data_IF_171744670338
#
_entry.id   IF_171744670338
#
_cell.length_a   1.000
_cell.length_b   1.000
_cell.length_c   1.000
_cell.angle_alpha   90.00
_cell.angle_beta   90.00
_cell.angle_gamma   90.00
#
_symmetry.space_group_name_H-M   'P 1'
#
loop_
_entity.id
_entity.type
_entity.pdbx_description
1 polymer ?
#
# COMPACT_ATOMS: atom_id res chain seq x y z
N UNK A 1 7.88 -37.52 -19.38
CA UNK A 1 6.63 -37.11 -18.93
C UNK A 1 6.13 -36.99 -17.40
N UNK A 2 6.27 -35.72 -17.27
CA UNK A 2 6.38 -35.21 -15.66
C UNK A 2 5.06 -34.28 -16.32
N UNK A 3 3.74 -34.63 -15.36
CA UNK A 3 2.32 -34.45 -15.54
C UNK A 3 2.21 -32.81 -15.84
N UNK A 4 1.30 -32.61 -17.20
CA UNK A 4 0.58 -31.08 -17.58
C UNK A 4 -0.27 -30.29 -16.30
N UNK A 5 -0.10 -31.80 -14.82
CA UNK A 5 -1.61 -31.12 -14.05
C UNK A 5 -0.90 -29.97 -13.27
N UNK A 6 0.12 -30.17 -13.01
CA UNK A 6 0.46 -29.00 -11.87
C UNK A 6 0.74 -27.45 -12.61
N UNK A 7 0.81 -27.27 -13.90
CA UNK A 7 0.80 -26.05 -14.43
C UNK A 7 -0.98 -25.48 -14.77
N UNK A 8 -1.99 -26.25 -15.18
CA UNK A 8 -3.04 -25.78 -14.73
C UNK A 8 -3.62 -25.49 -13.23
N UNK A 9 -3.27 -26.34 -12.27
CA UNK A 9 -3.65 -25.96 -11.03
C UNK A 9 -2.93 -24.72 -10.77
N UNK A 10 -2.04 -23.93 -11.06
CA UNK A 10 -1.26 -22.81 -10.92
C UNK A 10 -2.22 -21.77 -11.52
N UNK A 11 -3.23 -21.92 -12.77
CA UNK A 11 -3.60 -21.04 -13.03
C UNK A 11 -5.45 -20.56 -12.50
N UNK A 12 -5.54 -21.77 -11.62
CA UNK A 12 -7.39 -21.39 -10.76
C UNK A 12 -6.81 -20.42 -9.59
N UNK A 13 -5.34 -20.26 -9.63
CA UNK A 13 -5.15 -18.51 -8.08
C UNK A 13 -5.71 -17.37 -9.24
N UNK A 14 -5.66 -16.96 -10.25
CA UNK A 14 -6.43 -15.53 -10.63
C UNK A 14 -7.34 -15.92 -9.85
N UNK A 15 -8.12 -14.76 -9.00
CA UNK A 15 -9.34 -14.69 -8.00
C UNK A 15 -9.68 -14.39 -9.72
N UNK A 16 -11.21 -15.18 -9.67
CA UNK A 16 -12.28 -14.78 -11.03
C UNK A 16 -12.57 -13.84 -10.84
N UNK A 17 -12.68 -12.54 -12.22
CA UNK A 17 -13.26 -11.42 -12.28
C UNK A 17 -14.39 -11.57 -12.05
N UNK A 18 -15.09 -11.05 -10.69
CA UNK A 18 -16.33 -11.62 -10.09
C UNK A 18 -17.25 -10.69 -11.78
N UNK A 19 -18.38 -11.37 -12.13
CA UNK A 19 -18.74 -11.20 -13.04
C UNK A 19 -19.36 -9.65 -12.43
N UNK A 20 -19.64 -8.96 -13.79
CA UNK A 20 -20.06 -7.34 -13.59
C UNK A 20 -21.34 -7.12 -13.51
N UNK A 21 -21.87 -8.13 -12.74
CA UNK A 21 -23.43 -7.75 -12.32
C UNK A 21 -23.63 -7.23 -10.53
N UNK A 22 -22.53 -7.28 -9.51
CA UNK A 22 -22.56 -6.18 -8.67
C UNK A 22 -21.59 -5.16 -8.91
N UNK A 23 -22.26 -3.77 -9.02
CA UNK A 23 -21.54 -2.77 -8.66
C UNK A 23 -20.83 -2.70 -7.36
N UNK A 24 -19.71 -2.14 -7.82
CA UNK A 24 -18.70 -2.23 -6.20
C UNK A 24 -19.07 -1.37 -5.45
N UNK A 25 -19.12 -1.92 -3.93
CA UNK A 25 -20.07 -1.23 -2.89
C UNK A 25 -19.40 0.02 -2.73
N UNK A 26 -19.96 0.54 -3.03
CA UNK A 26 -19.60 2.46 -3.48
C UNK A 26 -18.91 2.87 -1.73
N UNK A 27 -17.96 3.22 -1.45
CA UNK A 27 -17.26 3.85 -0.38
C UNK A 27 -18.46 4.60 0.08
N UNK A 28 -18.71 5.02 1.36
CA UNK A 28 -19.46 5.90 2.22
C UNK A 28 -18.95 7.05 2.36
N UNK A 29 -19.65 8.35 1.95
CA UNK A 29 -19.17 9.95 1.50
C UNK A 29 -18.40 10.18 2.83
N UNK A 30 -18.61 9.73 4.06
CA UNK A 30 -17.71 10.21 4.80
C UNK A 30 -16.42 9.39 4.98
N UNK A 31 -15.89 9.07 3.71
CA UNK A 31 -14.99 7.75 4.37
C UNK A 31 -13.74 8.28 3.67
N UNK A 32 -12.25 7.78 4.32
CA UNK A 32 -11.41 8.37 3.66
C UNK A 32 -10.68 9.91 3.89
N UNK A 33 -10.03 10.43 2.37
CA UNK A 33 -9.45 11.64 2.39
C UNK A 33 -11.00 12.67 2.17
N UNK A 34 -12.44 12.28 1.88
CA UNK A 34 -13.48 12.84 1.19
C UNK A 34 -14.06 13.27 2.51
N UNK A 35 -13.91 12.55 3.97
CA UNK A 35 -14.16 12.45 5.04
C UNK A 35 -14.55 14.37 5.43
N UNK A 36 -13.24 15.37 5.27
CA UNK A 36 -13.18 16.65 5.26
C UNK A 36 -13.89 17.27 4.33
N UNK A 37 -14.24 16.90 3.50
CA UNK A 37 -15.10 17.45 2.28
C UNK A 37 -16.69 17.07 2.52
N UNK A 38 -16.98 16.35 2.49
CA UNK A 38 -18.38 16.41 3.39
C UNK A 38 -19.19 17.14 3.92
N UNK A 39 -17.98 16.80 5.33
CA UNK A 39 -18.48 18.07 6.22
C UNK A 39 -17.61 19.38 6.41
N UNK A 40 -16.96 19.59 5.06
CA UNK A 40 -16.77 21.42 4.54
C UNK A 40 -18.22 21.77 3.85
N UNK A 41 -19.20 20.41 2.94
CA UNK A 41 -19.81 21.07 2.09
C UNK A 41 -21.03 21.68 2.96
N UNK A 42 -21.16 21.26 4.33
CA UNK A 42 -22.17 21.76 5.11
C UNK A 42 -22.34 23.37 5.64
N UNK A 43 -20.79 24.11 5.39
CA UNK A 43 -20.93 25.65 5.48
C UNK A 43 -22.26 25.78 3.91
N UNK A 44 -22.13 25.52 3.06
CA UNK A 44 -22.86 25.55 1.92
C UNK A 44 -24.42 25.59 2.28
N UNK A 45 -25.07 24.56 3.60
CA UNK A 45 -26.22 24.73 3.73
C UNK A 45 -26.57 26.14 4.93
N UNK A 46 -25.31 26.84 5.11
CA UNK A 46 -26.17 28.21 5.87
C UNK A 46 -27.08 29.18 4.80
N UNK A 47 -26.89 29.08 3.40
CA UNK A 47 -27.77 29.64 2.44
C UNK A 47 -29.12 29.16 2.90
N UNK A 48 -29.60 28.20 3.73
CA UNK A 48 -30.83 28.16 4.60
C UNK A 48 -31.25 29.39 5.07
N UNK A 49 -30.29 30.12 5.87
CA UNK A 49 -30.63 31.22 6.71
C UNK A 49 -30.99 32.30 6.02
N UNK A 50 -30.56 32.42 4.71
CA UNK A 50 -30.84 33.71 3.61
C UNK A 50 -31.78 34.54 3.87
N UNK A 51 -32.99 33.48 2.74
CA UNK A 51 -33.82 33.71 2.60
C UNK A 51 -35.07 34.56 4.15
N UNK A 52 -34.89 34.14 5.13
CA UNK A 52 -35.15 34.62 6.36
C UNK A 52 -34.21 35.91 6.69
N UNK A 53 -33.19 36.01 6.53
CA UNK A 53 -32.34 37.17 6.86
C UNK A 53 -32.81 38.31 5.86
N UNK A 54 -33.25 38.54 4.62
CA UNK A 54 -33.62 38.99 3.56
C UNK A 54 -35.42 39.74 3.69
N UNK A 55 -35.70 38.50 4.07
CA UNK A 55 -37.51 38.86 4.33
C UNK A 55 -38.02 39.86 5.73
N UNK A 56 -38.89 40.57 5.53
CA UNK A 56 -39.18 41.54 6.54
C UNK A 56 -39.13 41.02 7.88
N UNK A 57 -38.88 41.73 9.41
CA UNK A 57 -38.93 41.08 10.20
C UNK A 57 -39.75 40.18 10.70
N UNK A 58 -39.21 38.58 11.17
CA UNK A 58 -40.15 37.80 11.31
C UNK A 58 -40.00 37.54 12.79
N UNK A 59 -41.15 37.23 13.02
CA UNK A 59 -41.88 36.50 14.89
C UNK A 59 -40.76 35.53 15.36
N UNK A 60 -39.93 35.82 16.86
CA UNK A 60 -38.68 35.25 17.13
C UNK A 60 -39.27 33.56 17.23
N UNK A 61 -40.17 33.24 17.83
CA UNK A 61 -40.54 31.59 16.99
C UNK A 61 -40.06 31.49 15.90
N UNK A 62 -40.60 31.67 14.70
CA UNK A 62 -39.98 31.41 13.19
C UNK A 62 -38.69 31.25 13.03
N UNK A 63 -38.13 31.88 13.78
CA UNK A 63 -36.56 31.78 14.08
C UNK A 63 -35.89 30.45 14.89
N UNK A 64 -36.69 30.87 15.81
CA UNK A 64 -36.52 29.27 16.97
C UNK A 64 -36.61 27.87 16.16
N UNK A 65 -37.94 27.93 15.25
CA UNK A 65 -38.60 26.69 14.59
C UNK A 65 -37.74 26.17 14.03
N UNK A 66 -37.01 27.17 12.67
CA UNK A 66 -36.22 27.26 11.59
C UNK A 66 -34.98 26.69 12.06
N UNK A 67 -34.20 27.32 13.06
CA UNK A 67 -32.99 27.21 13.51
C UNK A 67 -32.98 25.22 14.26
N UNK A 68 -34.22 25.11 14.68
CA UNK A 68 -34.33 23.66 15.32
C UNK A 68 -34.89 22.34 13.95
N UNK A 69 -34.97 22.80 12.54
CA UNK A 69 -35.43 22.88 11.45
C UNK A 69 -34.13 22.32 10.79
N UNK A 70 -32.98 23.23 11.05
CA UNK A 70 -31.90 23.07 10.68
C UNK A 70 -31.00 22.57 10.77
N UNK A 71 -30.85 22.64 12.53
CA UNK A 71 -30.28 21.69 13.57
C UNK A 71 -31.08 20.21 13.04
N UNK A 72 -31.92 19.82 12.90
CA UNK A 72 -32.19 18.39 13.02
C UNK A 72 -31.74 17.95 10.89
N UNK A 73 -31.96 18.91 9.93
CA UNK A 73 -31.30 19.04 8.99
C UNK A 73 -29.76 18.18 9.16
N UNK A 74 -28.79 18.74 9.49
CA UNK A 74 -27.64 18.64 9.94
C UNK A 74 -27.34 17.54 10.65
N UNK A 75 -28.06 16.92 11.81
CA UNK A 75 -27.90 15.68 12.45
C UNK A 75 -28.33 14.25 11.21
N UNK A 76 -29.27 14.72 10.37
CA UNK A 76 -29.93 13.39 9.51
C UNK A 76 -28.60 13.81 8.30
N UNK A 77 -28.26 14.58 7.94
CA UNK A 77 -27.03 14.76 6.96
C UNK A 77 -26.04 13.93 7.10
N UNK A 78 -25.27 14.20 8.59
CA UNK A 78 -24.06 13.59 9.07
C UNK A 78 -24.39 12.00 9.02
N UNK A 79 -26.02 11.39 9.67
CA UNK A 79 -26.18 10.40 9.88
C UNK A 79 -26.20 9.91 8.18
N UNK A 80 -27.17 10.06 7.38
CA UNK A 80 -26.82 9.68 6.17
C UNK A 80 -25.97 9.41 5.55
N UNK A 81 -24.56 10.20 5.35
CA UNK A 81 -23.33 10.09 4.79
C UNK A 81 -22.02 9.07 5.79
N UNK A 82 -22.63 8.81 6.41
CA UNK A 82 -22.22 7.77 7.47
C UNK A 82 -22.81 6.41 7.64
N UNK A 83 -23.97 6.34 6.85
CA UNK A 83 -24.56 5.14 6.68
C UNK A 83 -23.91 4.24 5.54
N UNK A 84 -24.69 2.70 5.75
CA UNK A 84 -24.54 2.06 4.64
C UNK A 84 -25.76 2.54 3.54
N UNK A 85 -25.91 2.17 2.23
CA UNK A 85 -26.61 2.36 1.49
C UNK A 85 -28.30 1.94 0.80
N UNK A 86 -28.26 0.51 1.98
CA UNK A 86 -29.46 0.35 2.61
C UNK A 86 -30.52 0.76 2.90
N UNK A 87 -29.54 1.97 4.69
CA UNK A 87 -30.50 2.69 5.16
C UNK A 87 -30.77 4.30 4.72
N UNK A 88 -30.27 4.58 3.37
CA UNK A 88 -30.10 5.58 2.95
C UNK A 88 -31.32 6.04 2.12
N UNK A 89 -31.99 5.30 2.01
CA UNK A 89 -34.01 5.73 1.49
C UNK A 89 -34.21 6.26 2.67
N UNK A 90 -34.36 6.05 3.72
CA UNK A 90 -35.09 6.56 4.94
C UNK A 90 -34.47 7.73 5.47
N UNK A 91 -33.46 8.09 5.35
CA UNK A 91 -32.92 9.32 5.41
C UNK A 91 -33.38 10.61 4.26
N UNK A 92 -33.03 10.12 3.57
CA UNK A 92 -33.62 10.81 2.29
C UNK A 92 -34.89 11.48 2.29
N UNK A 93 -36.06 10.44 2.81
CA UNK A 93 -37.28 10.80 3.28
C UNK A 93 -37.22 12.00 4.07
N UNK A 94 -37.05 11.97 5.15
CA UNK A 94 -36.82 12.51 6.37
C UNK A 94 -36.45 13.65 6.18
N UNK A 95 -35.07 13.78 5.28
CA UNK A 95 -35.07 15.20 5.02
C UNK A 95 -35.67 16.00 3.66
N UNK A 96 -36.33 14.68 3.35
CA UNK A 96 -36.76 15.65 2.25
C UNK A 96 -38.41 16.30 3.02
N UNK A 97 -38.76 15.02 4.30
CA UNK A 97 -40.26 15.86 4.69
C UNK A 97 -40.14 16.73 5.27
N UNK A 98 -38.89 17.06 6.29
CA UNK A 98 -38.06 18.31 6.77
C UNK A 98 -38.49 19.23 5.68
N UNK A 99 -37.37 19.11 4.73
CA UNK A 99 -37.69 20.18 3.82
C UNK A 99 -38.55 21.18 3.35
N UNK A 100 -39.90 20.22 3.35
CA UNK A 100 -40.90 20.34 2.91
C UNK A 100 -41.43 21.12 4.34
N UNK A 101 -41.27 20.67 5.32
CA UNK A 101 -42.13 21.15 6.44
C UNK A 101 -41.62 23.17 6.80
N UNK A 102 -40.09 22.75 6.40
CA UNK A 102 -39.58 24.21 6.76
C UNK A 102 -40.04 25.20 5.89
N UNK A 103 -40.01 24.89 4.37
CA UNK A 103 -40.41 25.54 3.73
C UNK A 103 -41.96 26.13 3.55
N UNK A 104 -42.88 25.74 4.57
CA UNK A 104 -43.78 26.58 4.78
C UNK A 104 -43.57 27.94 5.52
N UNK A 105 -42.53 28.17 6.16
CA UNK A 105 -42.23 29.82 6.06
C UNK A 105 -40.94 30.29 5.90
N UNK A 106 -39.91 29.13 5.25
CA UNK A 106 -38.58 29.80 4.58
C UNK A 106 -38.78 28.99 3.69
N UNK A 107 -38.67 29.84 2.22
CA UNK A 107 -38.12 29.00 1.01
C UNK A 107 -36.55 28.29 1.09
N UNK A 108 -35.60 29.11 2.34
CA UNK A 108 -34.36 28.37 2.48
C UNK A 108 -34.61 26.67 2.52
N UNK A 109 -35.30 26.02 2.84
CA UNK A 109 -35.50 24.71 2.73
C UNK A 109 -35.55 23.66 1.71
N UNK A 110 -35.75 25.01 0.16
CA UNK A 110 -35.06 24.23 -1.49
C UNK A 110 -33.32 24.14 -1.00
N UNK A 111 -32.63 24.25 -0.02
CA UNK A 111 -31.24 23.90 0.22
C UNK A 111 -30.95 22.81 0.25
N UNK A 112 -31.81 22.21 1.43
CA UNK A 112 -32.07 20.90 2.20
C UNK A 112 -32.17 19.93 0.59
N UNK A 113 -33.06 20.33 -0.18
CA UNK A 113 -33.34 19.63 -1.55
C UNK A 113 -32.22 19.05 -2.36
N UNK A 114 -30.95 20.15 -2.60
CA UNK A 114 -29.86 19.92 -3.17
C UNK A 114 -29.07 19.25 -2.39
N UNK A 115 -29.27 18.86 -1.12
CA UNK A 115 -27.79 17.89 -0.36
C UNK A 115 -28.74 16.32 -1.09
N UNK A 116 -29.99 16.51 -0.87
CA UNK A 116 -30.48 15.20 -1.18
C UNK A 116 -30.17 14.89 -2.43
N UNK A 117 -30.33 15.69 -3.52
CA UNK A 117 -30.09 15.72 -4.76
C UNK A 117 -28.68 15.57 -4.60
N UNK A 118 -27.38 15.76 -4.32
CA UNK A 118 -26.02 15.41 -4.40
C UNK A 118 -26.18 13.94 -3.79
N UNK A 119 -26.42 13.40 -2.54
CA UNK A 119 -26.60 12.30 -1.95
C UNK A 119 -27.02 11.24 -3.18
N UNK A 120 -27.80 11.46 -3.86
CA UNK A 120 -28.79 10.72 -4.56
C UNK A 120 -27.60 10.99 -6.14
N UNK A 121 -26.87 11.63 -6.85
CA UNK A 121 -26.03 11.89 -7.67
C UNK A 121 -24.64 10.50 -7.24
N UNK A 122 -24.35 10.63 -6.16
CA UNK A 122 -23.37 9.97 -5.78
C UNK A 122 -23.87 8.46 -5.32
N UNK A 123 -24.30 7.75 -4.73
CA UNK A 123 -24.79 6.86 -4.66
C UNK A 123 -25.48 6.01 -5.73
N UNK A 124 -26.33 6.48 -6.13
CA UNK A 124 -27.06 6.37 -8.03
C UNK A 124 -26.34 6.27 -9.15
N UNK A 125 -26.87 5.04 -10.08
CA UNK A 125 -26.81 5.66 -11.27
C UNK A 125 -26.98 6.61 -12.03
N UNK A 126 -26.83 7.33 -13.39
CA UNK A 126 -27.18 8.44 -13.84
C UNK A 126 -28.90 7.95 -14.16
N UNK A 127 -29.24 6.77 -14.48
CA UNK A 127 -30.46 7.05 -14.67
C UNK A 127 -31.32 6.80 -13.63
N UNK A 128 -31.36 6.15 -12.56
CA UNK A 128 -32.00 5.97 -11.58
C UNK A 128 -32.02 7.09 -10.77
N UNK A 129 -30.87 8.02 -10.97
CA UNK A 129 -30.63 9.46 -10.18
C UNK A 129 -31.52 10.37 -10.76
N UNK A 130 -31.82 10.41 -11.80
CA UNK A 130 -32.40 11.27 -12.53
C UNK A 130 -34.11 11.05 -12.91
N UNK A 131 -34.21 9.87 -12.48
CA UNK A 131 -35.36 9.21 -11.96
C UNK A 131 -35.97 9.67 -10.69
N UNK A 132 -35.41 9.81 -9.69
CA UNK A 132 -35.26 9.60 -8.19
C UNK A 132 -35.55 11.08 -8.18
N UNK A 133 -34.91 12.04 -8.80
CA UNK A 133 -34.72 13.59 -8.74
C UNK A 133 -35.72 13.90 -9.66
N UNK A 134 -36.56 13.44 -10.38
CA UNK A 134 -37.82 13.83 -11.18
C UNK A 134 -38.95 13.70 -10.56
N UNK A 135 -39.07 12.45 -9.93
CA UNK A 135 -40.54 11.83 -9.03
C UNK A 135 -40.12 13.10 -7.69
N UNK A 136 -39.44 13.79 -7.06
CA UNK A 136 -38.75 14.53 -6.04
C UNK A 136 -39.65 15.88 -6.36
N UNK A 137 -39.00 16.23 -7.44
CA UNK A 137 -39.72 17.50 -8.79
C UNK A 137 -41.08 17.35 -8.46
N UNK A 138 -41.64 16.43 -9.01
CA UNK A 138 -43.05 16.34 -9.22
C UNK A 138 -43.85 16.34 -7.87
N UNK A 139 -43.47 15.33 -6.57
CA UNK A 139 -44.09 15.95 -5.68
C UNK A 139 -43.89 17.63 -5.26
N UNK A 140 -42.87 18.35 -5.48
CA UNK A 140 -42.65 19.56 -5.59
C UNK A 140 -43.48 20.28 -6.35
N UNK A 141 -43.95 20.60 -7.25
CA UNK A 141 -44.32 20.85 -8.01
C UNK A 141 -46.10 20.51 -7.70
N UNK A 142 -46.41 19.43 -7.51
CA UNK A 142 -47.73 19.25 -7.00
C UNK A 142 -47.78 19.94 -5.86
N UNK A 143 -47.21 20.03 -4.71
CA UNK A 143 -47.12 20.97 -3.35
C UNK A 143 -47.30 22.11 -3.62
N UNK A 144 -46.19 23.13 -4.84
CA UNK A 144 -46.88 24.05 -4.75
C UNK A 144 -47.90 24.87 -5.27
N UNK A 145 -47.98 23.58 -6.15
CA UNK A 145 -49.87 24.12 -6.67
C UNK A 145 -51.04 24.14 -5.84
N UNK A 146 -50.80 23.20 -4.62
CA UNK A 146 -51.76 22.89 -4.22
C UNK A 146 -51.82 23.22 -2.37
N UNK A 147 -50.45 23.93 -2.05
CA UNK A 147 -50.05 23.99 -0.94
C UNK A 147 -49.33 25.85 -0.46
N UNK A 148 -48.36 25.61 -1.42
CA UNK A 148 -47.42 26.83 -1.60
C UNK A 148 -47.91 28.01 -2.13
N UNK A 149 -49.12 28.27 -2.39
CA UNK A 149 -49.55 29.31 -3.43
C UNK A 149 -48.43 30.42 -3.91
N UNK A 150 -48.07 30.44 -4.87
CA UNK A 150 -47.18 31.94 -5.11
C UNK A 150 -45.90 31.62 -4.78
N UNK A 151 -45.55 30.89 -4.30
CA UNK A 151 -43.82 30.52 -4.20
C UNK A 151 -43.15 30.13 -5.16
N UNK A 152 -42.84 30.82 -5.91
CA UNK A 152 -42.37 30.55 -7.65
C UNK A 152 -40.63 30.56 -6.72
N UNK A 153 -40.16 31.13 -5.91
CA UNK A 153 -39.00 31.20 -5.61
C UNK A 153 -38.18 30.13 -5.22
N UNK A 154 -39.22 28.94 -4.38
CA UNK A 154 -38.91 27.79 -3.67
C UNK A 154 -38.51 26.94 -4.87
N UNK A 155 -39.57 26.69 -6.17
CA UNK A 155 -39.51 25.99 -7.01
C UNK A 155 -38.19 26.55 -7.62
N UNK A 156 -38.16 27.45 -8.38
CA UNK A 156 -36.75 28.00 -8.76
C UNK A 156 -35.53 27.51 -8.18
N UNK A 157 -35.09 27.94 -7.01
CA UNK A 157 -34.43 27.65 -5.80
C UNK A 157 -34.10 26.31 -6.00
N UNK A 158 -34.85 25.27 -5.60
CA UNK A 158 -35.14 23.78 -5.74
C UNK A 158 -34.80 23.34 -6.73
N UNK A 159 -35.41 23.84 -7.74
CA UNK A 159 -34.87 23.09 -9.46
C UNK A 159 -33.16 23.34 -9.74
N UNK A 160 -32.82 24.62 -9.74
CA UNK A 160 -31.33 25.20 -9.63
C UNK A 160 -30.72 24.26 -9.04
N UNK A 161 -30.81 24.19 -7.72
CA UNK A 161 -30.01 23.90 -6.45
C UNK A 161 -29.54 21.91 -6.67
N UNK A 162 -31.24 21.46 -6.98
CA UNK A 162 -30.74 19.91 -7.32
C UNK A 162 -30.14 19.76 -8.44
N UNK A 163 -30.52 20.17 -9.97
CA UNK A 163 -29.61 20.29 -11.06
C UNK A 163 -28.10 20.17 -10.60
N UNK A 164 -27.24 21.63 -9.82
CA UNK A 164 -26.29 22.09 -10.10
C UNK A 164 -25.45 20.60 -8.89
N UNK A 165 -26.29 20.66 -7.24
CA UNK A 165 -25.38 19.42 -6.73
C UNK A 165 -25.85 18.11 -7.02
N UNK A 166 -26.70 17.81 -7.92
CA UNK A 166 -26.81 16.35 -8.47
C UNK A 166 -25.61 16.55 -9.37
N UNK A 167 -25.60 17.30 -10.74
CA UNK A 167 -24.39 17.16 -11.17
C UNK A 167 -23.10 16.95 -10.29
N UNK A 168 -22.61 17.22 -9.24
CA UNK A 168 -21.42 17.14 -8.65
C UNK A 168 -21.57 16.02 -7.62
N UNK A 169 -22.64 15.38 -7.70
CA UNK A 169 -22.80 14.00 -6.82
C UNK A 169 -21.99 13.00 -7.72
N UNK A 170 -22.68 13.40 -9.20
CA UNK A 170 -22.50 12.27 -10.55
C UNK A 170 -20.76 12.35 -10.69
N UNK A 171 -20.67 13.43 -10.82
CA UNK A 171 -19.12 13.92 -11.07
C UNK A 171 -18.36 13.09 -9.88
N UNK A 172 -18.54 13.29 -8.61
CA UNK A 172 -17.74 12.73 -7.55
C UNK A 172 -18.07 11.29 -7.38
N UNK A 173 -19.23 10.95 -7.81
CA UNK A 173 -19.05 9.13 -7.92
C UNK A 173 -18.14 8.49 -9.30
N UNK A 174 -18.16 9.49 -10.28
CA UNK A 174 -17.42 8.75 -11.20
C UNK A 174 -15.87 9.24 -10.60
N UNK A 175 -15.41 10.10 -10.36
CA UNK A 175 -14.00 10.31 -9.35
C UNK A 175 -13.87 9.03 -8.64
N UNK A 176 -14.63 8.62 -7.98
CA UNK A 176 -14.11 7.89 -6.60
C UNK A 176 -14.40 5.93 -7.71
N UNK A 177 -15.48 6.04 -8.76
CA UNK A 177 -15.20 4.72 -9.39
C UNK A 177 -13.81 4.75 -9.83
N UNK A 178 -13.01 5.87 -11.04
CA UNK A 178 -12.02 5.95 -11.50
C UNK A 178 -10.66 5.76 -10.83
N UNK A 179 -10.68 6.55 -9.40
CA UNK A 179 -9.84 5.87 -8.48
C UNK A 179 -9.08 4.53 -7.66
N UNK A 180 -10.94 3.91 -7.64
CA UNK A 180 -10.76 2.47 -7.48
C UNK A 180 -10.13 1.94 -8.53
N UNK A 181 -11.03 1.95 -9.79
CA UNK A 181 -10.16 0.62 -10.99
C UNK A 181 -8.95 1.46 -11.22
N UNK A 182 -8.27 2.46 -11.07
CA UNK A 182 -6.57 2.79 -10.80
C UNK A 182 -5.56 2.10 -9.91
N UNK A 183 -6.43 1.91 -8.67
CA UNK A 183 -5.95 1.09 -7.47
C UNK A 183 -5.98 -0.40 -8.38
N UNK A 184 -6.73 -0.85 -8.48
CA UNK A 184 -7.02 -2.22 -8.62
C UNK A 184 -6.14 -2.56 -9.91
N UNK A 185 -5.75 -1.78 -10.79
CA UNK A 185 -5.03 -1.80 -11.74
C UNK A 185 -4.06 -1.71 -11.88
N UNK A 186 -3.53 -0.85 -10.73
CA UNK A 186 -2.04 -0.60 -10.15
C UNK A 186 -1.46 -2.28 -9.56
N UNK A 187 -2.40 -2.30 -8.59
CA UNK A 187 -2.28 -3.68 -7.69
C UNK A 187 -2.16 -5.02 -8.69
N UNK A 188 -2.98 -5.10 -9.88
CA UNK A 188 -2.90 -6.29 -10.94
C UNK A 188 -1.49 -6.47 -11.82
N UNK A 189 -1.18 -4.92 -12.30
CA UNK A 189 0.25 -4.73 -12.84
C UNK A 189 1.15 -5.15 -11.99
N UNK A 190 1.36 -5.06 -10.22
CA UNK A 190 2.57 -5.24 -9.21
C UNK A 190 2.17 -6.76 -8.80
N UNK A 191 1.12 -7.39 -8.91
CA UNK A 191 1.51 -8.71 -9.01
C UNK A 191 1.52 -9.52 -10.51
N UNK A 192 1.19 -9.05 -11.83
CA UNK A 192 1.78 -9.65 -12.90
C UNK A 192 3.13 -9.22 -12.87
N UNK A 193 3.77 -7.87 -12.86
CA UNK A 193 5.06 -7.72 -12.89
C UNK A 193 6.20 -8.60 -11.61
N UNK A 194 5.80 -9.00 -10.96
CA UNK A 194 6.39 -10.35 -10.11
C UNK A 194 6.20 -11.44 -10.57
N UNK A 195 5.39 -11.45 -11.25
CA UNK A 195 5.49 -13.28 -11.93
C UNK A 195 6.32 -13.46 -12.52
N UNK A 196 5.90 -12.06 -13.89
CA UNK A 196 6.80 -11.87 -15.07
C UNK A 196 8.54 -12.18 -14.48
N UNK A 197 8.89 -11.64 -13.58
CA UNK A 197 10.03 -11.12 -13.01
C UNK A 197 10.63 -12.77 -12.37
N UNK A 198 9.55 -13.61 -11.84
CA UNK A 198 10.06 -15.07 -11.27
C UNK A 198 10.43 -15.80 -11.93
N UNK A 199 9.82 -15.70 -13.84
CA UNK A 199 9.58 -16.71 -14.42
C UNK A 199 11.66 -15.77 -15.25
N UNK A 200 11.22 -14.87 -15.80
CA UNK A 200 12.69 -14.22 -16.13
C UNK A 200 13.56 -15.03 -15.16
N UNK A 201 13.56 -14.75 -14.01
CA UNK A 201 14.91 -15.39 -13.33
C UNK A 201 14.86 -16.83 -13.25
N UNK A 202 13.72 -17.77 -13.70
CA UNK A 202 13.73 -19.22 -13.49
C UNK A 202 13.96 -19.60 -15.25
N UNK A 203 14.71 -18.69 -16.02
CA UNK A 203 14.75 -18.84 -17.37
C UNK A 203 16.53 -18.57 -16.55
N UNK A 204 16.61 -17.59 -16.22
CA UNK A 204 18.35 -17.03 -16.14
C UNK A 204 18.88 -18.28 -15.16
N UNK A 205 18.26 -18.45 -14.22
CA UNK A 205 18.97 -20.21 -13.82
C UNK A 205 19.41 -21.53 -13.98
N UNK A 206 18.10 -21.40 -15.25
CA UNK A 206 17.90 -22.49 -15.94
C UNK A 206 19.54 -22.30 -16.73
N UNK A 207 19.78 -21.09 -17.60
CA UNK A 207 20.79 -21.00 -18.82
C UNK A 207 22.20 -21.57 -18.03
N UNK A 208 22.60 -20.87 -16.60
CA UNK A 208 23.14 -20.86 -16.23
C UNK A 208 23.68 -22.01 -15.42
N UNK A 209 22.60 -22.88 -14.74
CA UNK A 209 22.69 -24.28 -14.15
C UNK A 209 23.24 -25.11 -15.70
N UNK A 210 22.45 -24.90 -16.61
CA UNK A 210 22.34 -25.98 -17.58
C UNK A 210 23.97 -25.69 -18.25
N UNK A 211 24.79 -24.45 -18.46
CA UNK A 211 25.86 -24.47 -18.92
C UNK A 211 26.56 -24.84 -17.91
N UNK A 212 26.59 -24.66 -16.35
CA UNK A 212 27.77 -25.40 -15.62
C UNK A 212 27.91 -26.64 -15.09
N UNK A 213 26.84 -27.29 -15.51
CA UNK A 213 26.00 -28.80 -15.37
C UNK A 213 26.95 -29.22 -16.57
N UNK A 214 26.46 -29.14 -17.70
CA UNK A 214 27.34 -29.43 -18.50
C UNK A 214 28.91 -29.49 -18.88
N UNK A 215 29.77 -28.56 -18.41
CA UNK A 215 31.11 -28.33 -18.11
C UNK A 215 31.45 -29.04 -17.10
N UNK A 216 30.63 -29.39 -16.06
CA UNK A 216 31.13 -30.13 -14.96
C UNK A 216 30.96 -31.89 -15.57
N UNK A 217 29.88 -32.05 -16.63
CA UNK A 217 29.66 -33.55 -16.79
C UNK A 217 30.89 -33.77 -17.89
N UNK A 218 31.38 -32.62 -18.64
CA UNK A 218 31.82 -32.90 -19.61
C UNK A 218 33.74 -32.93 -19.23
N UNK A 219 33.93 -32.40 -18.12
CA UNK A 219 35.58 -32.78 -17.33
C UNK A 219 35.29 -33.69 -16.68
N UNK A 220 34.41 -34.29 -15.92
CA UNK A 220 33.88 -35.81 -15.35
C UNK A 220 34.57 -36.86 -16.14
N UNK A 221 33.87 -36.85 -17.69
CA UNK A 221 34.61 -37.73 -18.69
C UNK A 221 35.96 -38.00 -19.24
N UNK A 222 36.13 -36.70 -19.18
CA UNK A 222 37.72 -36.43 -19.39
C UNK A 222 38.41 -36.79 -17.89
N UNK A 223 37.90 -36.77 -16.99
CA UNK A 223 38.57 -37.06 -15.95
C UNK A 223 38.99 -38.73 -15.87
N UNK A 224 37.67 -39.49 -16.25
CA UNK A 224 37.49 -40.75 -16.21
C UNK A 224 38.28 -41.75 -17.61
N UNK A 225 38.59 -40.78 -19.18
CA UNK A 225 38.98 -41.20 -19.98
C UNK A 225 40.68 -40.81 -19.38
N UNK A 226 41.31 -39.90 -18.78
CA UNK A 226 42.13 -40.05 -18.39
C UNK A 226 43.07 -40.85 -17.33
N UNK A 227 42.27 -41.26 -16.32
CA UNK A 227 42.44 -42.87 -15.43
C UNK A 227 42.45 -43.59 -16.34
N UNK A 228 41.52 -44.07 -17.21
CA UNK A 228 41.96 -45.17 -17.90
C UNK A 228 43.17 -45.51 -18.91
N UNK A 229 43.40 -43.87 -18.72
CA UNK A 229 44.82 -44.13 -20.09
C UNK A 229 46.08 -43.66 -19.14
N UNK A 230 46.37 -44.16 -17.63
CA UNK A 230 47.28 -43.98 -16.57
C UNK A 230 47.54 -42.80 -16.31
N UNK A 231 46.88 -42.03 -16.68
CA UNK A 231 47.76 -40.05 -16.79
C UNK A 231 46.90 -40.06 -15.48
N UNK A 232 47.23 -40.24 -14.10
CA UNK A 232 46.47 -40.20 -12.98
C UNK A 232 46.38 -38.45 -12.52
N UNK A 233 47.58 -37.84 -12.88
CA UNK A 233 48.01 -36.28 -12.37
C UNK A 233 47.31 -35.60 -13.20
N UNK A 234 46.93 -35.67 -14.83
CA UNK A 234 46.42 -34.72 -15.38
C UNK A 234 44.97 -35.24 -14.95
N UNK A 235 44.12 -36.43 -14.49
CA UNK A 235 43.04 -36.48 -14.18
C UNK A 235 42.34 -35.99 -12.99
N UNK A 236 43.48 -35.88 -11.86
CA UNK A 236 44.07 -34.97 -10.69
C UNK A 236 43.76 -33.80 -10.69
N UNK A 237 43.96 -33.18 -11.73
CA UNK A 237 43.67 -31.76 -12.20
C UNK A 237 42.15 -31.28 -12.47
N UNK A 238 41.69 -31.95 -13.40
CA UNK A 238 40.52 -32.33 -13.87
C UNK A 238 39.28 -32.77 -12.38
N UNK A 239 39.93 -33.37 -11.82
CA UNK A 239 38.80 -33.52 -10.73
C UNK A 239 38.65 -32.08 -9.71
N UNK A 240 40.13 -31.64 -9.68
CA UNK A 240 40.07 -30.40 -9.00
C UNK A 240 39.31 -28.84 -9.47
N UNK A 241 39.21 -28.93 -10.58
CA UNK A 241 38.68 -27.99 -11.96
C UNK A 241 37.30 -28.06 -11.22
N UNK A 242 36.74 -29.79 -11.20
CA UNK A 242 35.45 -29.91 -10.97
C UNK A 242 34.69 -29.35 -9.81
N UNK A 243 35.49 -29.91 -8.88
CA UNK A 243 35.25 -29.19 -7.39
C UNK A 243 34.88 -27.98 -7.37
N UNK A 244 35.78 -26.57 -8.26
CA UNK A 244 36.05 -25.72 -8.20
C UNK A 244 35.07 -25.47 -9.05
N UNK A 245 34.68 -25.73 -10.11
CA UNK A 245 33.35 -25.56 -10.51
C UNK A 245 32.19 -25.72 -10.25
N UNK A 246 31.85 -26.25 -9.35
CA UNK A 246 30.83 -27.01 -8.59
C UNK A 246 30.38 -26.15 -7.59
N UNK A 247 31.69 -25.92 -6.88
CA UNK A 247 31.32 -24.81 -5.24
C UNK A 247 30.92 -23.17 -6.20
N UNK A 248 31.74 -23.04 -7.74
CA UNK A 248 31.14 -21.42 -7.94
C UNK A 248 29.87 -21.57 -8.65
N UNK A 249 29.04 -22.80 -9.44
CA UNK A 249 27.77 -22.95 -9.89
C UNK A 249 27.05 -22.87 -7.89
N UNK A 250 26.98 -23.81 -7.30
CA UNK A 250 26.57 -23.61 -5.70
C UNK A 250 26.55 -22.19 -5.38
N UNK A 251 27.30 -21.10 -5.46
CA UNK A 251 27.72 -19.81 -4.54
C UNK A 251 26.41 -18.89 -5.96
N UNK A 252 26.32 -19.28 -7.15
CA UNK A 252 25.66 -17.96 -7.92
C UNK A 252 24.07 -18.72 -7.94
N UNK A 253 23.72 -19.82 -7.55
CA UNK A 253 22.35 -20.13 -7.54
C UNK A 253 21.82 -19.69 -6.36
N UNK A 254 22.91 -19.19 -5.34
CA UNK A 254 22.35 -19.09 -3.95
C UNK A 254 21.92 -17.74 -3.96
N UNK A 255 22.86 -17.19 -4.69
CA UNK A 255 23.10 -15.76 -4.78
C UNK A 255 21.82 -15.06 -5.62
N UNK A 256 21.64 -15.87 -7.10
CA UNK A 256 20.63 -15.66 -7.98
C UNK A 256 19.16 -15.91 -6.66
N UNK A 257 18.82 -17.09 -6.26
CA UNK A 257 18.02 -17.02 -4.97
C UNK A 257 17.70 -16.28 -3.83
N UNK A 258 18.65 -15.52 -3.44
CA UNK A 258 18.90 -14.62 -2.69
C UNK A 258 18.16 -13.02 -3.22
N UNK A 259 18.49 -13.20 -4.46
CA UNK A 259 17.97 -12.15 -5.25
C UNK A 259 16.57 -11.95 -5.49
N UNK A 260 15.88 -13.27 -5.78
CA UNK A 260 14.36 -13.63 -5.69
C UNK A 260 13.74 -13.34 -4.42
N UNK A 261 13.83 -13.49 -3.28
CA UNK A 261 13.71 -13.24 -2.00
C UNK A 261 14.26 -11.69 -1.95
N UNK A 262 12.81 -10.60 -2.07
CA UNK A 262 12.66 -9.10 -1.78
C UNK A 262 12.14 -9.92 -0.68
N UNK A 263 13.45 -9.31 0.59
CA UNK A 263 13.01 -9.39 2.06
C UNK A 263 12.97 -8.18 2.23
N UNK A 264 12.02 -7.41 2.54
CA UNK A 264 11.46 -6.93 3.60
C UNK A 264 12.49 -6.31 4.55
N UNK A 265 12.87 -5.55 5.02
CA UNK A 265 14.20 -5.15 5.72
C UNK A 265 13.26 -5.51 7.38
N UNK A 266 11.99 -4.73 7.37
CA UNK A 266 11.42 -4.89 8.63
C UNK A 266 11.23 -5.70 8.89
N UNK A 267 10.68 -7.06 8.25
CA UNK A 267 10.38 -8.56 8.44
C UNK A 267 11.85 -9.22 8.87
N UNK A 268 12.86 -9.02 8.30
CA UNK A 268 13.82 -10.07 8.56
C UNK A 268 14.46 -8.96 9.92
N UNK A 269 14.34 -7.89 10.59
CA UNK A 269 14.80 -7.47 11.52
C UNK A 269 13.97 -7.86 12.72
N UNK A 270 12.89 -7.91 12.77
CA UNK A 270 11.45 -8.55 13.50
C UNK A 270 11.94 -9.98 13.63
N UNK A 271 11.96 -10.49 12.54
CA UNK A 271 12.23 -12.25 12.95
C UNK A 271 13.40 -12.37 13.69
N UNK A 272 14.71 -11.90 13.23
CA UNK A 272 16.26 -11.97 13.78
C UNK A 272 16.08 -11.35 15.00
N UNK A 273 15.23 -10.14 15.54
CA UNK A 273 15.33 -9.76 16.78
C UNK A 273 14.45 -10.59 18.01
N UNK A 274 13.75 -11.57 17.15
CA UNK A 274 12.71 -12.81 17.98
C UNK A 274 13.73 -13.66 18.12
N UNK A 275 14.22 -14.27 16.81
CA UNK A 275 15.60 -15.09 16.82
C UNK A 275 16.00 -15.14 18.38
N UNK A 276 16.88 -14.16 18.31
CA UNK A 276 18.19 -13.85 19.53
C UNK A 276 17.53 -13.32 20.73
N UNK A 277 16.09 -12.85 21.17
CA UNK A 277 15.22 -13.14 22.16
C UNK A 277 15.69 -14.53 22.91
N UNK A 278 14.95 -15.12 21.61
CA UNK A 278 14.66 -16.53 21.89
C UNK A 278 15.47 -17.37 22.40
N UNK A 279 17.00 -16.68 22.21
CA UNK A 279 18.21 -17.61 22.35
C UNK A 279 19.15 -17.05 23.34
N UNK A 280 18.44 -15.83 24.24
CA UNK A 280 18.61 -14.97 25.76
C UNK A 280 19.41 -14.13 25.60
N UNK A 281 19.39 -13.37 24.18
CA UNK A 281 20.12 -11.88 23.95
C UNK A 281 18.97 -11.16 23.99
N UNK A 282 19.26 -9.73 24.64
CA UNK A 282 18.78 -8.83 25.05
C UNK A 282 18.95 -7.60 23.74
N UNK A 283 17.60 -7.75 22.90
CA UNK A 283 17.95 -6.81 21.66
C UNK A 283 17.33 -5.44 21.87
N UNK A 284 18.16 -4.03 21.16
CA UNK A 284 17.63 -3.18 21.17
C UNK A 284 17.99 -2.40 19.70
N UNK A 285 16.52 -1.99 19.15
CA UNK A 285 16.64 -1.51 17.79
C UNK A 285 16.30 -0.47 17.99
N UNK A 286 16.81 0.69 17.38
CA UNK A 286 16.93 2.34 17.57
C UNK A 286 16.68 2.27 15.47
N UNK A 287 15.56 2.48 15.10
CA UNK A 287 15.12 2.73 13.63
C UNK A 287 14.34 3.48 13.20
N UNK A 288 15.09 4.98 12.76
CA UNK A 288 14.19 6.15 12.28
C UNK A 288 13.47 6.04 11.57
N UNK A 289 12.20 6.55 11.67
CA UNK A 289 11.25 6.30 11.04
C UNK A 289 11.36 7.09 9.48
N UNK A 290 11.27 6.18 8.60
CA UNK A 290 11.54 6.35 7.21
C UNK A 290 12.66 5.84 6.36
N UNK A 291 12.82 5.12 7.35
CA UNK A 291 14.35 4.57 6.27
C UNK A 291 14.16 3.97 5.63
N UNK A 292 12.87 3.03 5.49
CA UNK A 292 12.48 2.24 4.49
C UNK A 292 12.19 2.65 2.99
N UNK A 293 11.96 3.54 2.85
CA UNK A 293 11.26 4.86 2.23
C UNK A 293 12.53 5.04 1.64
N UNK A 294 13.33 5.20 2.02
CA UNK A 294 14.66 5.93 1.07
C UNK A 294 16.08 4.87 0.74
N UNK A 295 15.05 3.62 0.65
CA UNK A 295 15.75 2.57 0.20
C UNK A 295 15.33 2.37 -1.18
N UNK A 296 16.45 1.60 -1.87
CA UNK A 296 15.91 0.45 -3.27
C UNK A 296 15.20 -0.57 -3.01
N UNK A 297 14.06 -1.20 -3.78
CA UNK A 297 14.15 -2.68 -3.09
C UNK A 297 15.37 -3.48 -3.59
N UNK A 298 16.20 -3.04 -3.86
CA UNK A 298 17.64 -3.91 -4.00
C UNK A 298 18.67 -3.58 -2.49
N UNK A 299 18.46 -2.40 -2.31
CA UNK A 299 19.16 -2.24 -1.06
C UNK A 299 18.76 -2.25 0.23
N UNK A 300 17.20 -2.27 0.27
CA UNK A 300 16.62 -2.94 1.13
C UNK A 300 16.66 -4.55 1.48
N UNK A 301 16.57 -4.95 0.73
CA UNK A 301 17.03 -6.89 0.30
C UNK A 301 18.40 -7.24 0.99
N UNK A 302 19.40 -6.90 0.38
CA UNK A 302 21.13 -6.78 0.47
C UNK A 302 20.95 -6.38 2.53
N UNK A 303 20.18 -5.44 2.82
CA UNK A 303 20.82 -4.78 4.36
C UNK A 303 20.01 -6.05 5.08
N UNK A 304 18.98 -6.67 4.38
CA UNK A 304 17.93 -7.93 5.55
C UNK A 304 19.00 -9.26 5.42
N UNK A 305 19.70 -9.30 4.35
CA UNK A 305 20.84 -10.29 4.12
C UNK A 305 21.96 -10.07 5.09
N UNK A 306 22.37 -8.83 4.75
CA UNK A 306 23.44 -9.00 5.84
C UNK A 306 23.07 -8.85 7.27
N UNK A 307 21.80 -8.00 7.88
CA UNK A 307 21.56 -8.30 8.87
C UNK A 307 21.33 -10.13 9.52
N UNK A 308 20.78 -10.82 8.96
CA UNK A 308 20.85 -12.25 9.13
C UNK A 308 22.28 -13.04 9.30
N UNK A 309 22.95 -12.52 8.00
CA UNK A 309 24.39 -13.15 8.55
C UNK A 309 24.76 -12.45 9.31
N UNK A 310 25.00 -11.65 10.17
CA UNK A 310 25.61 -10.71 11.35
C UNK A 310 24.80 -11.51 12.94
N UNK A 311 23.46 -12.01 12.42
CA UNK A 311 22.70 -12.42 13.24
C UNK A 311 23.10 -13.83 13.55
N UNK A 312 23.34 -14.33 12.44
CA UNK A 312 23.60 -16.22 12.36
C UNK A 312 24.84 -16.16 12.94
N UNK A 313 25.53 -15.24 13.11
CA UNK A 313 27.60 -15.17 13.30
C UNK A 313 27.21 -14.86 14.78
N UNK A 314 26.57 -13.75 14.93
CA UNK A 314 26.30 -13.59 16.34
C UNK A 314 25.79 -14.99 17.32
N UNK A 315 24.99 -15.49 16.93
CA UNK A 315 24.25 -16.79 17.56
C UNK A 315 25.53 -18.01 17.60
N UNK A 316 26.31 -17.76 16.87
CA UNK A 316 27.30 -18.96 16.44
C UNK A 316 28.90 -18.79 17.52
N UNK A 317 29.09 -17.36 17.53
CA UNK A 317 30.20 -17.44 18.14
C UNK A 317 30.68 -15.89 18.85
N UNK A 318 29.16 -15.53 19.30
CA UNK A 318 29.18 -14.40 20.46
C UNK A 318 29.09 -14.91 21.74
N UNK A 319 29.92 -14.33 23.08
CA UNK A 319 29.72 -14.53 24.19
C UNK A 319 29.18 -13.89 25.36
N UNK A 320 28.66 -12.58 24.47
CA UNK A 320 27.45 -11.55 25.13
C UNK A 320 26.38 -12.18 25.10
N UNK A 321 25.54 -11.19 25.31
CA UNK A 321 24.18 -11.78 26.39
C UNK A 321 23.54 -10.35 25.28
N UNK A 322 23.82 -9.31 24.35
CA UNK A 322 23.30 -7.77 24.29
C UNK A 322 23.78 -8.01 22.51
N UNK A 323 22.45 -7.69 21.69
CA UNK A 323 22.63 -6.88 20.58
C UNK A 323 22.17 -5.31 20.60
N UNK A 324 23.00 -4.42 19.71
CA UNK A 324 22.39 -3.48 18.83
C UNK A 324 22.25 -3.09 17.67
N UNK A 325 20.90 -2.73 17.36
CA UNK A 325 20.81 -2.15 15.66
C UNK A 325 20.58 -1.17 15.54
N UNK A 326 21.06 -0.35 14.63
CA UNK A 326 20.80 1.38 15.00
C UNK A 326 20.40 1.18 13.40
N UNK A 327 19.47 2.19 12.73
CA UNK A 327 19.45 2.40 11.13
C UNK A 327 19.37 4.11 11.47
N UNK A 328 19.98 5.02 10.91
CA UNK A 328 20.29 6.26 11.19
C UNK A 328 19.98 6.55 9.16
N UNK A 329 19.37 8.11 9.63
CA UNK A 329 18.68 8.64 8.07
C UNK A 329 19.02 9.65 8.24
N UNK A 330 19.96 10.18 7.16
CA UNK A 330 20.11 11.28 6.97
C UNK A 330 19.65 12.15 5.57
N UNK A 331 20.01 12.99 5.25
CA UNK A 331 19.18 13.75 4.11
C UNK A 331 19.79 12.50 2.72
N UNK A 332 20.82 12.32 2.64
CA UNK A 332 21.69 11.67 1.53
C UNK A 332 22.17 10.24 1.55
N UNK A 333 22.35 10.03 2.80
CA UNK A 333 22.63 8.45 3.46
C UNK A 333 21.77 7.88 4.52
N UNK A 334 21.92 6.42 4.21
CA UNK A 334 21.34 5.91 5.09
C UNK A 334 22.81 5.08 5.94
N UNK A 335 22.74 4.68 7.24
CA UNK A 335 23.26 3.93 7.83
C UNK A 335 22.70 3.28 8.96
N UNK A 336 23.62 1.48 8.38
CA UNK A 336 22.96 0.88 9.21
C UNK A 336 24.13 0.42 10.38
N UNK A 337 24.15 0.09 12.07
CA UNK A 337 25.00 -0.35 12.85
C UNK A 337 24.41 -1.60 13.12
N UNK A 338 25.11 -2.68 13.56
CA UNK A 338 25.01 -3.61 13.95
C UNK A 338 26.19 -3.94 14.91
N UNK A 339 26.00 -3.75 16.26
CA UNK A 339 26.70 -4.34 17.12
C UNK A 339 26.89 -5.19 18.66
N UNK A 340 27.44 -6.18 18.39
CA UNK A 340 27.47 -7.59 19.23
C UNK A 340 27.79 -6.76 20.54
N UNK A 341 27.83 -7.05 21.71
CA UNK A 341 28.33 -7.01 23.18
C UNK A 341 29.57 -8.04 23.53
N UNK A 342 29.65 -8.97 22.71
CA UNK A 342 30.08 -9.73 23.15
C UNK A 342 31.83 -9.39 22.96
N UNK A 343 32.87 -10.04 23.94
CA UNK A 343 34.11 -9.46 24.27
C UNK A 343 35.11 -10.36 23.31
N UNK A 344 35.22 -9.68 22.78
CA UNK A 344 36.53 -10.46 21.81
C UNK A 344 37.91 -9.82 22.16
N UNK A 345 38.82 -10.84 22.80
CA UNK A 345 40.17 -10.81 23.67
C UNK A 345 41.59 -10.92 22.45
N UNK A 346 41.08 -11.31 21.83
CA UNK A 346 42.15 -11.68 20.51
C UNK A 346 41.48 -12.33 18.85
N UNK A 347 42.27 -10.60 18.22
CA UNK A 347 41.70 -10.81 16.71
C UNK A 347 42.47 -11.53 15.84
N UNK A 348 44.01 -12.44 16.34
CA UNK A 348 44.58 -13.24 15.19
C UNK A 348 43.96 -14.91 15.21
N UNK A 349 43.03 -14.82 16.23
CA UNK A 349 41.88 -16.08 15.72
C UNK A 349 41.20 -15.87 14.51
N UNK A 350 40.35 -14.34 14.53
CA UNK A 350 39.31 -14.39 13.63
C UNK A 350 39.78 -14.50 12.12
N UNK A 351 39.64 -15.67 11.63
CA UNK A 351 39.91 -15.96 10.16
C UNK A 351 38.47 -15.38 9.85
N UNK A 352 38.75 -14.66 8.58
CA UNK A 352 37.85 -14.11 7.39
C UNK A 352 37.24 -15.50 6.79
N UNK A 353 35.87 -15.81 7.33
CA UNK A 353 34.54 -16.76 6.83
C UNK A 353 34.50 -16.17 5.76
N UNK A 354 34.06 -17.19 5.16
CA UNK A 354 32.89 -17.12 3.85
C UNK A 354 31.54 -16.38 4.13
N UNK A 355 31.35 -16.32 5.56
CA UNK A 355 30.22 -15.01 5.86
C UNK A 355 30.94 -13.33 6.10
N UNK A 356 32.08 -13.26 6.40
CA UNK A 356 32.68 -11.48 6.15
C UNK A 356 32.57 -11.28 4.86
N UNK A 357 33.04 -12.37 4.08
CA UNK A 357 33.23 -12.22 2.61
C UNK A 357 31.97 -11.67 2.18
N UNK A 358 31.11 -12.54 2.03
CA UNK A 358 29.44 -12.25 1.51
C UNK A 358 28.69 -11.14 1.97
N UNK A 359 28.98 -10.51 3.31
CA UNK A 359 28.56 -8.65 3.67
C UNK A 359 29.23 -8.03 2.81
N UNK A 360 30.84 -8.06 2.43
CA UNK A 360 31.32 -6.97 1.96
C UNK A 360 31.00 -7.23 0.32
N UNK A 361 30.94 -8.47 0.09
CA UNK A 361 29.93 -8.80 -1.63
C UNK A 361 28.80 -7.95 -1.55
N UNK A 362 27.91 -8.08 -0.65
CA UNK A 362 26.65 -7.74 -0.49
C UNK A 362 26.67 -5.71 -0.65
N UNK A 363 27.40 -5.17 0.40
CA UNK A 363 27.82 -4.23 -0.07
C UNK A 363 28.24 -3.52 -0.90
N UNK A 364 29.13 -4.24 -1.46
CA UNK A 364 29.63 -3.74 -2.80
C UNK A 364 28.43 -3.62 -3.90
N UNK A 365 27.68 -4.73 -4.06
CA UNK A 365 26.42 -5.15 -5.15
C UNK A 365 25.38 -3.53 -4.96
N UNK A 366 25.30 -3.08 -3.70
CA UNK A 366 24.67 -1.76 -3.72
C UNK A 366 25.01 -0.49 -3.59
N UNK A 367 26.64 -0.35 -3.73
CA UNK A 367 27.28 0.51 -3.63
C UNK A 367 27.49 1.13 -1.98
N UNK A 368 27.62 0.55 -1.06
CA UNK A 368 27.81 0.46 0.29
C UNK A 368 29.09 0.58 0.45
N UNK A 369 29.33 1.80 1.13
CA UNK A 369 30.46 1.36 2.42
C UNK A 369 30.44 0.63 3.68
N UNK A 370 31.28 -0.56 3.75
CA UNK A 370 31.36 -1.05 5.14
C UNK A 370 32.70 -1.28 6.01
N UNK A 371 32.32 -1.21 7.12
CA UNK A 371 33.50 -0.52 7.80
C UNK A 371 33.15 -1.87 9.34
N UNK A 372 34.14 -2.96 9.57
CA UNK A 372 33.99 -4.18 10.61
C UNK A 372 35.20 -3.93 11.36
N UNK A 373 34.97 -4.30 12.56
CA UNK A 373 35.47 -3.59 14.22
C UNK A 373 35.25 -4.62 14.80
N UNK A 374 36.40 -5.43 15.23
CA UNK A 374 36.31 -6.25 16.61
C UNK A 374 36.42 -6.12 17.45
N UNK A 375 37.18 -4.69 17.92
CA UNK A 375 37.62 -4.76 19.45
C UNK A 375 36.86 -3.59 19.81
N UNK A 376 36.69 -3.56 21.23
CA UNK A 376 36.45 -4.27 22.18
C UNK A 376 35.38 -5.25 21.67
N UNK A 377 34.64 -4.73 20.66
CA UNK A 377 33.36 -5.91 20.35
C UNK A 377 32.86 -5.74 19.10
N UNK A 378 32.57 -6.59 18.01
CA UNK A 378 32.14 -7.23 17.20
C UNK A 378 31.15 -5.70 16.54
N UNK A 379 31.58 -4.77 15.93
CA UNK A 379 30.81 -4.03 15.23
C UNK A 379 30.88 -3.89 13.71
N UNK A 380 29.97 -3.75 12.99
CA UNK A 380 29.62 -3.32 11.45
C UNK A 380 28.82 -2.46 11.20
N UNK A 381 29.22 -1.66 10.57
CA UNK A 381 28.34 -0.38 10.01
C UNK A 381 28.87 -0.18 8.47
N UNK A 382 27.52 -0.32 8.18
CA UNK A 382 27.02 0.11 6.23
C UNK A 382 26.97 1.06 6.11
N UNK A 383 27.36 1.75 5.47
CA UNK A 383 26.92 3.01 4.96
C UNK A 383 26.13 3.49 3.34
N UNK A 384 25.47 3.80 3.10
CA UNK A 384 24.50 4.16 1.86
C UNK A 384 24.22 4.90 1.25
N UNK A 385 24.49 5.82 -0.11
CA UNK A 385 23.49 6.49 -0.64
C UNK A 385 22.01 6.18 -0.66
N UNK A 386 21.27 7.50 -0.19
CA UNK A 386 19.89 7.19 0.13
C UNK A 386 19.57 7.54 -1.35
N UNK A 387 18.20 6.48 -2.13
CA UNK A 387 18.08 7.24 -3.33
C UNK A 387 16.79 8.13 -2.96
N UNK A 388 16.94 9.53 -3.61
CA UNK A 388 16.29 10.33 -3.54
C UNK A 388 14.63 10.10 -4.49
N UNK A 389 13.44 9.70 -3.55
CA UNK A 389 12.29 8.94 -4.06
C UNK A 389 11.81 10.31 -5.03
N UNK A 390 11.54 9.91 -6.36
CA UNK A 390 10.99 10.66 -7.26
C UNK A 390 9.57 11.27 -7.47
N UNK A 391 9.32 11.35 -5.83
CA UNK A 391 7.48 11.29 -5.49
C UNK A 391 7.28 13.13 -5.43
N UNK A 392 8.41 13.63 -5.89
CA UNK A 392 8.23 15.28 -5.28
C UNK A 392 7.90 16.01 -6.30
N UNK A 393 8.08 15.38 -8.07
CA UNK A 393 7.86 16.16 -8.61
C UNK A 393 6.25 16.40 -9.69
N UNK A 394 5.35 16.06 -9.04
CA UNK A 394 4.08 16.02 -9.62
C UNK A 394 2.71 16.79 -8.91
N UNK A 395 3.33 18.02 -8.00
CA UNK A 395 2.69 19.22 -7.45
C UNK A 395 3.44 20.83 -8.19
N UNK A 396 3.10 21.23 -9.14
CA UNK A 396 3.38 22.66 -9.85
C UNK A 396 2.24 22.55 -10.92
#
# INVERSE_FOLDING_TARGET
MLSNKSIQDSYSAVPAVKNESTAPDMPLLASGRKKRWSHGSLLFSLFFFVPLIISRPLPIETWVLQTLGYLSFVILYIKAINQPVKTLPTYLLLMFLLSVACSFQNPGGATIIGFIAFIVGYYNSLKTGIMSIGVMMLVLVSLHITVFNNAHFLLSASLLNSLVLFGFGVMERKETLHSLKESQQAEALRVLSAIAERERIGRDLHDVAGHALSSISLKAQLADKLISKDKIEDAHREVKALAQLSQALLSDIRQAVSDIKQLSLSDEIAKDKSLLEENGFNVTTDIEGGAEARLSAKQESQLALIIKELTTNTLRYSNGNAVSLDLEVNEQTVKMTYKDHGVVENTASIKEGNGLMGIRERAASIHADVDISFLPHPIVRVQLTAEQSLSHKASL
#
